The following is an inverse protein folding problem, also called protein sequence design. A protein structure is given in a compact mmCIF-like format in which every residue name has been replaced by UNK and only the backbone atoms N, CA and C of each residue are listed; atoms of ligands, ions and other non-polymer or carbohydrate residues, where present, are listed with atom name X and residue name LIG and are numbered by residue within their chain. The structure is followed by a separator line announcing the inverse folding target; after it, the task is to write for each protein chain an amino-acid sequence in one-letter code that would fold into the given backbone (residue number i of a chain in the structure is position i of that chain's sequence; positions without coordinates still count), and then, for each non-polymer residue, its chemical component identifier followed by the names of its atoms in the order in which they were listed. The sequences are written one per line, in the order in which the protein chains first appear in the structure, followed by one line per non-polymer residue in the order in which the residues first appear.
data_IF_283541538465
#
_entry.id   IF_283541538465
#
_cell.length_a   1.000
_cell.length_b   1.000
_cell.length_c   1.000
_cell.angle_alpha   90.00
_cell.angle_beta   90.00
_cell.angle_gamma   90.00
#
_symmetry.space_group_name_H-M   'P 1'
#
loop_
_entity.id
_entity.type
_entity.pdbx_description
1 polymer ?
#
# COMPACT_ATOMS: atom_id res chain seq x y z
N UNK A 1 10.22 -7.83 -17.30
CA UNK A 1 9.32 -6.69 -16.75
C UNK A 1 9.73 -5.77 -15.35
N UNK A 2 9.43 -4.90 -15.12
CA UNK A 2 9.10 -4.26 -13.96
C UNK A 2 8.53 -5.05 -13.17
N UNK A 3 7.32 -5.53 -13.72
CA UNK A 3 6.65 -6.48 -12.56
C UNK A 3 7.04 -7.98 -12.29
N UNK A 4 8.45 -8.39 -12.59
CA UNK A 4 9.20 -9.45 -12.16
C UNK A 4 8.60 -9.97 -10.71
N UNK A 5 8.80 -8.75 -10.25
CA UNK A 5 9.13 -8.76 -8.63
C UNK A 5 7.80 -8.18 -8.08
N UNK A 6 6.58 -8.24 -8.04
CA UNK A 6 5.59 -7.65 -7.61
C UNK A 6 5.04 -7.43 -6.07
N UNK A 7 5.44 -8.28 -5.50
CA UNK A 7 5.55 -8.08 -3.46
C UNK A 7 7.14 -6.70 -3.35
N UNK A 8 8.00 -7.22 -3.91
CA UNK A 8 9.14 -6.23 -3.47
C UNK A 8 8.95 -4.90 -4.11
N UNK A 9 8.42 -4.59 -5.38
CA UNK A 9 7.63 -3.22 -5.83
C UNK A 9 6.41 -3.06 -5.06
N UNK A 10 5.90 -3.65 -4.88
CA UNK A 10 4.58 -3.17 -3.57
C UNK A 10 5.05 -2.62 -2.32
N UNK A 11 6.22 -3.13 -1.51
CA UNK A 11 6.77 -2.91 -0.89
C UNK A 11 7.78 -1.21 -1.03
N UNK A 12 8.61 -1.05 -1.71
CA UNK A 12 9.33 -0.37 -2.19
C UNK A 12 8.24 0.83 -2.40
N UNK A 13 7.09 1.19 -3.33
CA UNK A 13 5.70 1.90 -3.48
C UNK A 13 5.16 2.51 -2.00
N UNK A 14 4.74 1.22 -1.44
CA UNK A 14 4.04 1.65 -0.10
C UNK A 14 5.38 2.52 0.74
N UNK A 15 6.55 2.15 1.20
CA UNK A 15 7.20 3.01 1.45
C UNK A 15 7.46 4.17 1.17
N UNK A 16 7.77 4.15 -0.05
CA UNK A 16 7.94 5.97 -0.95
C UNK A 16 6.13 6.63 -0.12
N UNK A 17 5.46 6.13 -0.67
CA UNK A 17 4.02 6.38 -0.49
C UNK A 17 3.83 6.88 1.01
N UNK A 18 4.19 6.23 2.13
CA UNK A 18 4.10 6.65 3.18
C UNK A 18 4.36 7.99 4.25
N UNK A 19 5.54 7.75 3.17
CA UNK A 19 6.65 9.15 3.90
C UNK A 19 6.15 10.39 3.22
N UNK A 20 5.06 10.65 2.64
CA UNK A 20 4.45 11.98 1.96
C UNK A 20 3.76 12.40 2.58
N UNK A 21 3.72 13.63 2.77
CA UNK A 21 2.63 14.50 3.49
C UNK A 21 1.82 14.75 2.32
N UNK A 22 0.52 13.95 3.13
CA UNK A 22 -0.98 14.31 2.20
C UNK A 22 -2.03 15.28 2.79
N UNK A 23 -1.88 16.17 1.56
CA UNK A 23 -2.82 17.78 2.10
C UNK A 23 -4.34 17.03 2.56
N UNK A 24 -5.28 15.76 2.31
CA UNK A 24 -6.14 15.32 2.47
C UNK A 24 -5.50 13.78 2.92
N UNK A 25 -5.62 13.65 4.46
CA UNK A 25 -5.38 11.93 4.85
C UNK A 25 -6.30 10.89 4.00
N UNK A 26 -7.28 11.44 3.38
CA UNK A 26 -8.31 10.81 2.57
C UNK A 26 -8.15 9.99 1.79
N UNK A 27 -7.53 10.88 1.11
CA UNK A 27 -7.25 10.67 -0.58
C UNK A 27 -6.01 9.69 -0.80
N UNK A 28 -5.25 8.98 0.31
CA UNK A 28 -4.38 7.75 0.35
C UNK A 28 -4.32 7.03 -0.77
N UNK A 29 -5.66 6.08 -0.34
CA UNK A 29 -6.50 4.80 -1.36
C UNK A 29 -6.21 5.60 -3.10
N UNK A 30 -7.10 6.66 -3.01
CA UNK A 30 -7.32 7.04 -4.54
C UNK A 30 -5.96 7.67 -5.42
N UNK A 31 -5.23 8.40 -4.33
CA UNK A 31 -4.19 8.59 -5.17
C UNK A 31 -3.07 7.74 -5.33
N UNK A 32 -3.48 6.28 -4.80
CA UNK A 32 -2.30 4.76 -5.01
C UNK A 32 -3.01 4.09 -5.84
N UNK A 33 -4.32 4.47 -6.23
CA UNK A 33 -5.33 3.36 -6.96
C UNK A 33 -4.97 3.10 -8.35
N UNK A 34 -4.27 3.52 -8.92
CA UNK A 34 -3.73 3.15 -10.35
C UNK A 34 -2.23 1.95 -10.02
N UNK A 35 -1.48 2.24 -9.40
CA UNK A 35 -0.20 1.42 -8.70
C UNK A 35 -1.19 -0.13 -8.12
N UNK A 36 -2.01 0.14 -6.94
CA UNK A 36 -3.10 -0.78 -6.94
C UNK A 36 -3.16 -1.86 -7.80
N UNK A 37 -3.99 -1.23 -8.84
CA UNK A 37 -5.00 -1.62 -10.16
C UNK A 37 -3.59 -2.27 -10.63
N UNK A 38 -2.87 -1.97 -10.97
CA UNK A 38 -1.31 -2.73 -11.60
C UNK A 38 -1.07 -3.85 -10.92
N UNK A 39 -0.39 -3.55 -9.76
CA UNK A 39 -0.10 -4.74 -8.94
C UNK A 39 -0.97 -6.20 -8.54
N UNK A 40 -2.65 -5.67 -8.66
CA UNK A 40 -3.81 -6.85 -8.90
C UNK A 40 -3.28 -7.71 -10.27
N UNK A 41 -3.22 -6.79 -10.83
CA UNK A 41 -3.23 -7.85 -12.26
C UNK A 41 -1.70 -9.14 -12.43
N UNK A 42 -0.43 -8.16 -11.82
CA UNK A 42 0.71 -8.96 -11.45
C UNK A 42 0.31 -9.91 -10.76
N UNK A 43 -0.48 -9.87 -9.43
CA UNK A 43 -0.63 -10.79 -8.12
C UNK A 43 -2.20 -11.39 -8.65
N UNK A 44 -1.87 -12.30 -9.50
CA UNK A 44 -3.06 -12.91 -10.46
C UNK A 44 -4.55 -12.06 -10.29
N UNK A 45 -4.32 -11.34 -10.04
CA UNK A 45 -6.15 -10.04 -9.92
C UNK A 45 -6.68 -10.20 -8.12
N UNK A 46 -5.55 -10.14 -7.57
CA UNK A 46 -5.53 -9.94 -6.41
C UNK A 46 -6.70 -8.78 -6.19
N UNK A 47 -7.63 -9.03 -5.35
CA UNK A 47 -8.47 -7.90 -4.61
C UNK A 47 -7.25 -7.59 -3.62
N UNK A 48 -7.86 -6.19 -3.70
CA UNK A 48 -6.68 -5.45 -2.38
C UNK A 48 -7.70 -4.68 -1.68
N UNK A 49 -7.29 -4.68 -0.08
CA UNK A 49 -7.88 -4.28 1.05
C UNK A 49 -7.23 -3.53 1.31
N UNK A 50 -7.73 -2.28 1.41
CA UNK A 50 -7.08 -1.07 2.18
C UNK A 50 -5.55 -1.17 1.64
N UNK A 51 -5.33 -1.40 0.25
CA UNK A 51 -4.07 -0.81 -0.19
C UNK A 51 -3.23 -2.53 0.20
N UNK A 52 -3.88 -3.24 0.92
CA UNK A 52 -3.01 -4.54 0.70
C UNK A 52 -3.80 -5.77 0.30
N UNK A 53 -2.81 -6.40 -0.62
CA UNK A 53 -3.16 -7.45 -1.53
C UNK A 53 -3.53 -9.07 -0.96
N UNK A 54 -4.65 -9.20 -1.17
CA UNK A 54 -5.17 -10.93 -0.55
C UNK A 54 -4.53 -11.68 -0.86
N UNK A 55 -3.79 -11.75 -1.92
CA UNK A 55 -2.58 -13.30 -2.19
C UNK A 55 -1.92 -13.17 -1.15
N UNK A 56 -1.19 -12.13 -1.03
CA UNK A 56 -0.11 -12.06 0.19
C UNK A 56 -0.57 -11.27 1.51
N UNK A 57 -1.40 -11.27 1.88
CA UNK A 57 -2.16 -10.57 2.66
C UNK A 57 -1.75 -10.48 4.27
N UNK A 58 -0.92 -11.81 4.44
CA UNK A 58 -0.02 -12.19 5.84
C UNK A 58 1.56 -11.17 5.56
N UNK A 59 1.86 -11.35 4.61
CA UNK A 59 3.03 -10.98 4.20
C UNK A 59 3.43 -9.15 4.31
N UNK A 60 1.87 -8.60 3.21
CA UNK A 60 1.41 -7.11 3.47
C UNK A 60 1.18 -6.27 4.94
N UNK A 61 0.69 -7.45 5.79
CA UNK A 61 0.64 -7.02 7.31
C UNK A 61 2.13 -7.00 8.26
N UNK A 62 3.30 -7.10 7.26
CA UNK A 62 4.28 -6.88 7.97
C UNK A 62 5.04 -5.56 7.34
N UNK A 63 4.54 -4.59 6.74
CA UNK A 63 4.46 -3.33 6.43
C UNK A 63 5.30 -3.21 7.87
N UNK A 64 6.13 -1.95 7.82
CA UNK A 64 6.40 -1.09 8.76
C UNK A 64 7.33 0.19 8.13
N UNK A 65 6.57 1.92 8.53
CA UNK A 65 7.29 2.38 8.30
C UNK A 65 8.87 2.72 8.18
N UNK A 66 9.14 3.51 7.67
CA UNK A 66 10.95 3.67 8.04
C UNK A 66 11.12 4.85 8.83
N UNK A 67 10.40 6.08 8.95
CA UNK A 67 10.10 7.04 9.78
C UNK A 67 9.28 7.19 10.93
N UNK A 68 9.12 8.10 11.56
CA UNK A 68 7.87 8.45 12.51
C UNK A 68 6.63 8.79 12.08
N UNK A 69 5.75 7.79 11.71
CA UNK A 69 4.21 7.90 10.78
C UNK A 69 3.39 8.86 11.64
N UNK A 70 2.29 9.35 11.27
CA UNK A 70 0.99 10.32 11.61
C UNK A 70 -0.36 9.53 11.52
N UNK A 71 -0.70 9.33 12.50
CA UNK A 71 -1.79 8.05 12.15
C UNK A 71 -2.80 8.60 11.42
N UNK A 72 -3.61 8.21 10.34
CA UNK A 72 -4.41 8.63 9.76
C UNK A 72 -6.06 7.70 10.15
N UNK A 73 -6.34 8.06 11.18
CA UNK A 73 -7.87 7.49 11.92
C UNK A 73 -8.70 6.82 10.83
N UNK A 74 -9.09 7.24 9.46
CA UNK A 74 -9.88 7.02 8.75
C UNK A 74 -9.82 5.80 8.25
N UNK A 75 -8.61 5.37 8.34
CA UNK A 75 -8.33 3.72 7.47
C UNK A 75 -8.10 2.41 8.94
N UNK A 76 -8.06 1.63 8.36
CA UNK A 76 -7.55 0.70 9.47
C UNK A 76 -6.76 0.45 10.15
N UNK A 77 -6.04 0.44 11.29
CA UNK A 77 -4.83 0.26 12.12
C UNK A 77 -3.73 -0.58 11.64
N UNK A 78 -3.95 -1.13 10.77
CA UNK A 78 -3.25 -2.51 10.28
C UNK A 78 -2.83 -2.17 8.72
N UNK A 79 -3.42 -0.84 8.13
CA UNK A 79 -2.31 -0.96 7.00
C UNK A 79 -2.04 -0.03 6.84
N UNK A 80 -0.93 0.22 5.60
CA UNK A 80 0.17 1.31 5.62
C UNK A 80 -0.89 2.60 4.98
N UNK A 81 -1.91 2.55 4.68
CA UNK A 81 -2.58 4.09 4.13
C UNK A 81 -3.02 4.60 5.25
N UNK A 82 -3.08 3.86 6.67
CA UNK A 82 -3.50 4.19 7.83
C UNK A 82 -2.34 4.88 8.35
N UNK A 83 -1.04 4.82 7.91
CA UNK A 83 0.02 6.22 8.83
C UNK A 83 0.82 6.76 7.37
#
# INVERSE_FOLDING_TARGET
DIWDQPLQQYGDLVGSYSERNLTFPSDGLHAFAGVLSALSEHLGKSKMFYGVPAAAFDWGLLWQGIDELTRRSCFPSWTWVGF
#
